data_IF_245722888976
#
_entry.id   IF_245722888976
#
_cell.length_a   1.000
_cell.length_b   1.000
_cell.length_c   1.000
_cell.angle_alpha   90.00
_cell.angle_beta   90.00
_cell.angle_gamma   90.00
#
_symmetry.space_group_name_H-M   'P 1'
#
loop_
_entity.id
_entity.type
_entity.pdbx_description
1 polymer ?
#
# COMPACT_ATOMS: atom_id res chain seq x y z
N UNK A 1 14.67 -0.75 -6.63
CA UNK A 1 13.07 -0.06 -7.08
C UNK A 1 12.37 0.85 -6.76
N UNK A 2 11.35 1.48 -6.90
CA UNK A 2 10.73 2.66 -6.40
C UNK A 2 9.07 2.13 -7.16
N UNK A 3 7.95 1.46 -5.97
CA UNK A 3 6.75 2.00 -6.62
C UNK A 3 6.07 3.51 -6.48
N UNK A 4 5.90 3.87 -7.42
CA UNK A 4 4.83 5.31 -7.25
C UNK A 4 3.66 5.43 -7.26
N UNK A 5 3.14 6.13 -6.51
CA UNK A 5 1.61 6.29 -6.78
C UNK A 5 1.09 7.04 -5.98
N UNK A 6 0.11 7.83 -6.85
CA UNK A 6 -0.28 9.33 -6.66
C UNK A 6 -0.84 9.31 -5.04
N UNK A 7 -0.66 10.62 -4.12
CA UNK A 7 -0.75 10.20 -2.86
C UNK A 7 -2.59 10.33 -2.42
N UNK A 8 -3.36 11.01 -3.31
CA UNK A 8 -4.80 10.38 -3.02
C UNK A 8 -5.11 9.19 -3.24
N UNK A 9 -4.52 8.55 -4.14
CA UNK A 9 -4.92 7.36 -4.49
C UNK A 9 -4.14 6.16 -3.25
N UNK A 10 -3.32 6.28 -2.60
CA UNK A 10 -2.74 5.86 -1.52
C UNK A 10 -3.12 6.14 -0.12
N UNK A 11 -3.64 7.60 -0.08
CA UNK A 11 -4.67 7.60 1.27
C UNK A 11 -6.22 6.67 1.17
N UNK A 12 -6.41 6.72 0.19
CA UNK A 12 -7.62 5.97 -0.52
C UNK A 12 -7.78 4.68 -0.20
N UNK A 13 -6.36 3.77 -0.60
CA UNK A 13 -6.12 2.57 -0.08
C UNK A 13 -5.77 2.07 1.43
N UNK A 14 -5.18 2.90 1.36
CA UNK A 14 -4.59 2.68 3.33
C UNK A 14 -5.95 2.88 4.42
N UNK A 15 -7.06 3.95 4.09
CA UNK A 15 -7.95 4.38 4.85
C UNK A 15 -9.28 3.26 4.91
N UNK A 16 -8.96 2.90 3.27
CA UNK A 16 -9.84 1.56 3.13
C UNK A 16 -9.57 0.34 3.95
N UNK A 17 -8.16 0.26 4.22
CA UNK A 17 -7.95 -0.98 4.17
C UNK A 17 -8.22 -1.51 5.82
N UNK A 18 -8.66 -3.00 5.83
CA UNK A 18 -9.16 -3.68 7.16
C UNK A 18 -7.92 -4.54 7.30
N UNK A 19 -7.93 -5.38 8.44
CA UNK A 19 -7.03 -6.23 8.91
C UNK A 19 -8.04 -7.27 9.81
N UNK A 20 -7.54 -8.72 9.58
CA UNK A 20 -8.34 -9.23 10.44
C UNK A 20 -7.73 -9.42 11.59
N UNK A 21 -8.51 -9.67 12.89
CA UNK A 21 -7.73 -9.77 14.25
C UNK A 21 -6.97 -10.78 14.55
N UNK A 22 -7.89 -12.41 14.06
CA UNK A 22 -6.76 -12.90 13.99
C UNK A 22 -6.15 -14.12 13.35
N UNK A 23 -5.58 -13.44 11.80
CA UNK A 23 -5.05 -14.14 10.88
C UNK A 23 -4.37 -13.46 10.71
N UNK A 24 -4.28 -11.93 10.51
CA UNK A 24 -3.89 -10.78 10.03
C UNK A 24 -3.97 -10.25 8.58
N UNK A 25 -4.67 -11.31 7.92
CA UNK A 25 -5.47 -11.08 6.44
C UNK A 25 -6.01 -9.60 6.00
N UNK A 26 -5.63 -9.27 5.16
CA UNK A 26 -5.60 -7.31 4.40
C UNK A 26 -6.85 -7.45 3.81
N UNK A 27 -7.91 -6.79 3.71
CA UNK A 27 -8.47 -6.22 2.78
C UNK A 27 -9.11 -5.16 2.41
N UNK A 28 -9.67 -4.39 1.32
CA UNK A 28 -10.04 -3.42 0.81
C UNK A 28 -11.06 -3.05 0.64
N UNK A 29 -11.49 -2.15 0.83
CA UNK A 29 -13.27 -1.31 1.01
C UNK A 29 -14.13 -2.14 -0.44
N UNK A 30 -13.60 -2.34 -1.36
CA UNK A 30 -13.88 -2.88 -2.30
C UNK A 30 -14.27 -4.74 -2.42
N UNK A 31 -13.80 -5.05 -1.08
CA UNK A 31 -13.60 -6.48 -0.86
C UNK A 31 -15.08 -6.79 -0.35
N UNK A 32 -15.83 -8.11 -0.59
CA UNK A 32 -16.79 -8.77 0.28
C UNK A 32 -16.91 -8.90 1.26
N UNK A 33 -15.51 -9.94 1.98
CA UNK A 33 -15.24 -9.52 3.45
C UNK A 33 -15.18 -8.02 4.29
N UNK A 34 -15.04 -6.90 3.71
CA UNK A 34 -15.51 -5.60 4.06
C UNK A 34 -17.21 -5.52 4.30
N UNK A 35 -17.85 -5.57 3.34
CA UNK A 35 -19.17 -5.44 3.39
C UNK A 35 -20.11 -6.48 4.75
N UNK A 36 -19.47 -7.20 4.60
CA UNK A 36 -19.69 -9.06 5.81
C UNK A 36 -19.21 -8.34 6.96
N UNK A 37 -18.49 -7.52 7.00
CA UNK A 37 -17.49 -7.02 8.44
C UNK A 37 -16.92 -9.03 9.07
N UNK A 38 -16.75 -9.65 8.05
CA UNK A 38 -15.59 -10.71 8.61
C UNK A 38 -14.88 -11.24 7.51
N UNK A 39 -14.02 -12.00 8.39
CA UNK A 39 -12.62 -12.26 7.61
C UNK A 39 -13.13 -13.77 6.41
N UNK A 40 -12.90 -13.77 5.30
CA UNK A 40 -13.50 -14.70 4.20
C UNK A 40 -12.35 -15.96 4.36
N UNK A 41 -11.28 -16.17 5.63
CA UNK A 41 -9.90 -16.84 5.81
C UNK A 41 -11.06 -17.42 7.17
N UNK A 42 -10.98 -17.25 8.57
CA UNK A 42 -11.02 -17.74 9.63
C UNK A 42 -12.37 -17.21 10.13
N UNK A 43 -13.22 -16.57 9.67
CA UNK A 43 -14.18 -15.57 10.00
C UNK A 43 -14.23 -15.04 10.77
N UNK A 44 -12.99 -14.40 11.61
CA UNK A 44 -12.24 -13.25 12.59
C UNK A 44 -12.87 -11.90 12.22
N UNK A 45 -13.27 -11.02 13.38
CA UNK A 45 -13.51 -9.52 13.40
C UNK A 45 -12.77 -8.74 12.28
N UNK A 46 -12.95 -7.80 11.30
CA UNK A 46 -12.41 -7.23 10.92
C UNK A 46 -12.24 -5.84 10.90
N UNK A 47 -11.09 -5.06 11.41
CA UNK A 47 -10.78 -3.82 12.08
C UNK A 47 -9.96 -2.56 11.19
N UNK A 48 -10.35 -1.36 11.37
CA UNK A 48 -9.78 -0.74 10.64
C UNK A 48 -8.20 -0.33 11.88
N UNK A 49 -7.04 -0.08 11.44
CA UNK A 49 -5.95 0.15 12.34
C UNK A 49 -6.13 1.45 12.61
N UNK A 50 -5.34 2.10 13.80
CA UNK A 50 -5.61 3.30 14.25
C UNK A 50 -4.06 4.25 13.12
N UNK A 51 -3.19 3.68 12.77
CA UNK A 51 -2.67 4.50 11.68
C UNK A 51 -3.12 4.72 10.21
N UNK A 52 -4.35 3.64 10.27
CA UNK A 52 -4.80 4.26 8.80
C UNK A 52 -5.90 5.18 8.88
N UNK A 53 -6.44 5.83 9.67
CA UNK A 53 -7.17 7.19 9.59
C UNK A 53 -6.42 8.05 8.58
N UNK A 54 -7.05 8.77 7.97
CA UNK A 54 -6.46 9.74 6.43
C UNK A 54 -5.58 10.41 7.36
N UNK A 55 -5.76 10.86 8.29
CA UNK A 55 -5.49 12.29 9.19
C UNK A 55 -3.78 12.06 9.11
N UNK A 56 -4.01 10.59 9.54
CA UNK A 56 -2.61 10.23 10.07
C UNK A 56 -1.65 9.68 8.72
N UNK A 57 -2.46 9.28 7.78
CA UNK A 57 -1.99 9.02 6.48
C UNK A 57 -1.44 9.72 6.15
N UNK A 58 -1.75 10.44 5.96
CA UNK A 58 -1.32 12.25 5.65
C UNK A 58 0.14 12.56 6.30
N UNK A 59 -0.14 12.48 7.57
CA UNK A 59 1.25 13.14 8.45
C UNK A 59 2.12 11.96 8.21
N UNK A 60 1.85 10.86 7.84
CA UNK A 60 2.90 9.64 7.50
C UNK A 60 3.59 10.09 6.02
N UNK A 61 2.34 10.54 5.23
CA UNK A 61 3.29 10.89 4.03
C UNK A 61 4.08 11.80 3.96
N UNK A 62 4.31 12.74 4.71
CA UNK A 62 4.79 13.89 4.98
C UNK A 62 6.11 13.46 5.64
N UNK A 63 6.05 12.56 6.52
CA UNK A 63 7.50 12.33 7.17
C UNK A 63 7.99 11.56 6.28
N UNK A 64 7.89 11.09 5.14
CA UNK A 64 7.92 9.61 4.33
C UNK A 64 8.86 10.95 3.03
N UNK A 65 8.01 11.75 2.74
CA UNK A 65 8.76 12.80 1.71
C UNK A 65 9.30 13.06 2.11
N UNK A 66 9.81 13.74 3.42
CA UNK A 66 10.98 14.35 4.62
C UNK A 66 12.31 13.06 4.77
N UNK A 67 11.73 12.14 5.23
CA UNK A 67 12.84 11.36 5.95
C UNK A 67 13.29 10.25 5.18
N UNK A 68 12.67 9.57 3.81
CA UNK A 68 12.33 8.76 3.32
C UNK A 68 12.31 8.79 1.91
N UNK A 69 12.29 9.91 1.18
CA UNK A 69 12.03 9.89 -0.04
C UNK A 69 13.57 10.43 -0.73
N UNK A 70 14.66 10.47 0.33
CA UNK A 70 15.53 11.50 0.00
C UNK A 70 16.74 9.88 0.32
N UNK A 71 16.21 8.07 0.21
CA UNK A 71 17.10 7.50 -0.13
C UNK A 71 16.82 7.25 -1.40
N UNK A 72 16.07 7.97 -1.87
CA UNK A 72 15.55 7.13 -3.72
C UNK A 72 16.48 8.01 -4.53
N UNK A 73 17.58 9.28 -4.22
CA UNK A 73 18.62 9.86 -4.59
C UNK A 73 19.71 9.33 -4.73
N UNK A 74 20.35 8.33 -3.92
CA UNK A 74 21.23 7.19 -3.47
C UNK A 74 21.32 6.34 -4.32
N UNK A 75 19.96 5.38 -4.56
CA UNK A 75 20.05 4.19 -5.22
C UNK A 75 19.88 4.94 -6.99
N UNK A 76 19.32 6.10 -7.47
CA UNK A 76 19.46 6.48 -8.45
C UNK A 76 20.74 7.05 -8.78
N UNK A 77 21.58 7.98 -7.95
CA UNK A 77 22.65 7.86 -8.26
C UNK A 77 24.42 6.74 -8.47
N UNK A 78 23.32 5.66 -7.76
CA UNK A 78 24.16 4.18 -8.03
C UNK A 78 23.67 3.71 -8.99
N UNK A 79 22.57 4.24 -10.16
CA UNK A 79 22.06 3.87 -10.95
C UNK A 79 20.76 2.19 -10.85
N UNK A 80 20.67 2.07 -9.92
CA UNK A 80 20.33 1.04 -9.49
C UNK A 80 18.38 1.53 -8.46
N UNK A 81 17.91 2.47 -9.49
CA UNK A 81 16.53 2.51 -9.14
C UNK A 81 15.76 2.32 -10.24
N UNK A 82 15.04 1.53 -10.60
CA UNK A 82 13.67 1.13 -11.41
C UNK A 82 12.80 1.99 -10.67
N UNK A 83 12.17 3.17 -11.95
CA UNK A 83 10.84 3.51 -11.48
C UNK A 83 9.19 2.45 -11.64
N UNK A 84 8.58 2.22 -11.13
CA UNK A 84 7.27 1.31 -11.70
C UNK A 84 6.25 2.20 -10.80
N UNK A 85 4.85 2.43 -11.84
CA UNK A 85 3.86 2.51 -11.99
C UNK A 85 3.13 1.74 -10.99
N UNK A 86 2.44 2.15 -9.66
CA UNK A 86 1.77 1.18 -8.78
C UNK A 86 0.21 1.44 -8.81
N UNK A 87 -0.37 2.08 -10.13
CA UNK A 87 -1.49 1.93 -9.92
C UNK A 87 -1.99 1.12 -11.00
N UNK A 88 -2.88 0.60 -10.72
CA UNK A 88 -3.19 -1.04 -11.87
C UNK A 88 -3.92 -1.77 -11.11
N UNK A 89 -4.23 -3.01 -11.92
CA UNK A 89 -4.68 -4.16 -11.04
C UNK A 89 -3.19 -4.82 -10.46
N UNK A 90 -3.00 -5.72 -9.64
CA UNK A 90 -2.17 -6.47 -8.92
C UNK A 90 -1.31 -6.98 -9.71
N UNK A 91 -1.81 -7.55 -10.84
CA UNK A 91 -1.21 -8.52 -11.64
C UNK A 91 -0.68 -7.67 -12.76
N UNK A 92 -0.99 -6.27 -13.08
CA UNK A 92 -0.42 -5.33 -14.00
C UNK A 92 0.57 -4.85 -13.42
N UNK A 93 1.01 -4.73 -11.70
CA UNK A 93 1.87 -4.02 -11.36
C UNK A 93 2.98 -4.69 -11.09
N UNK A 94 2.43 -6.37 -10.76
CA UNK A 94 3.56 -7.79 -10.72
C UNK A 94 4.17 -7.87 -12.21
N UNK A 95 3.37 -7.59 -13.17
CA UNK A 95 4.14 -7.66 -14.58
C UNK A 95 5.20 -6.73 -14.97
N UNK A 96 5.40 -5.22 -14.59
CA UNK A 96 5.88 -4.03 -14.43
C UNK A 96 6.96 -4.29 -13.48
N UNK A 97 6.97 -5.20 -12.68
CA UNK A 97 7.85 -5.32 -11.81
C UNK A 97 8.85 -6.20 -12.03
N UNK A 98 8.22 -6.87 -12.75
CA UNK A 98 9.31 -9.03 -13.13
C UNK A 98 9.53 -8.37 -14.31
N UNK A 99 9.30 -7.36 -15.32
CA UNK A 99 10.01 -7.09 -16.44
C UNK A 99 11.15 -5.86 -15.91
N UNK A 100 10.95 -5.49 -14.79
CA UNK A 100 11.94 -4.21 -14.38
C UNK A 100 13.59 -5.22 -13.53
N UNK A 101 13.17 -6.39 -13.53
CA UNK A 101 14.40 -7.66 -12.39
C UNK A 101 15.20 -7.96 -13.97
N UNK A 102 16.58 -8.11 -13.46
CA UNK A 102 17.47 -8.41 -14.94
C UNK A 102 17.18 -10.68 -14.83
#
# INVERSE_FOLDING_TARGET
>A
MSINVPEDELVRRLAGRRVCRQCGAMFCLDDAAVRAARCDRCAGELYQREDDREETVRARFEIYARDTAPVLRYYQDAGLLHEISGVGSREEIFQRVAASLP
#
